data_IF_897483327361
#
_entry.id   IF_897483327361
#
_cell.length_a   1.000
_cell.length_b   1.000
_cell.length_c   1.000
_cell.angle_alpha   90.00
_cell.angle_beta   90.00
_cell.angle_gamma   90.00
#
_symmetry.space_group_name_H-M   'P 1'
#
loop_
_entity.id
_entity.type
_entity.pdbx_description
1 polymer ?
#
# COMPACT_ATOMS: atom_id res chain seq x y z
N UNK A 1 9.29 -8.74 -33.45
CA UNK A 1 10.84 -7.41 -32.47
C UNK A 1 10.30 -6.96 -32.24
N UNK A 2 9.86 -6.76 -30.64
CA UNK A 2 9.75 -5.42 -29.88
C UNK A 2 10.61 -5.43 -28.58
N UNK A 3 11.88 -4.94 -28.11
CA UNK A 3 13.07 -4.99 -27.71
C UNK A 3 12.22 -5.04 -25.79
N UNK A 4 12.69 -6.03 -25.44
CA UNK A 4 12.83 -6.13 -23.72
C UNK A 4 14.04 -4.58 -23.41
N UNK A 5 13.29 -3.51 -23.15
CA UNK A 5 14.26 -2.52 -22.23
C UNK A 5 14.61 -2.71 -21.33
N UNK A 6 15.82 -3.55 -21.12
CA UNK A 6 16.06 -3.83 -19.95
C UNK A 6 16.30 -2.31 -19.06
N UNK A 7 15.52 -1.93 -18.44
CA UNK A 7 15.33 -1.24 -17.16
C UNK A 7 16.27 -1.74 -16.09
N UNK A 8 17.46 -0.86 -15.83
CA UNK A 8 19.16 -0.84 -14.98
C UNK A 8 17.85 -1.21 -13.85
N UNK A 9 18.87 -1.09 -12.77
CA UNK A 9 18.62 -2.26 -11.43
C UNK A 9 18.17 -1.41 -10.41
N UNK A 10 16.65 -1.69 -10.62
CA UNK A 10 15.54 -0.83 -9.83
C UNK A 10 15.94 -1.03 -8.47
N UNK A 11 16.97 -1.50 -7.64
CA UNK A 11 17.18 -1.63 -6.49
C UNK A 11 17.35 -0.51 -5.69
N UNK A 12 18.79 0.43 -6.18
CA UNK A 12 19.17 1.61 -5.24
C UNK A 12 18.13 2.58 -5.74
N UNK A 13 17.41 2.89 -6.51
CA UNK A 13 16.72 4.09 -6.78
C UNK A 13 15.21 3.66 -6.21
N UNK A 14 14.97 2.32 -6.49
CA UNK A 14 13.94 2.25 -5.30
C UNK A 14 13.62 2.32 -3.42
N UNK A 15 15.21 1.96 -3.12
CA UNK A 15 15.56 2.12 -2.12
C UNK A 15 15.65 3.89 -1.65
N UNK A 16 16.26 4.67 -2.18
CA UNK A 16 16.36 5.71 -2.39
C UNK A 16 14.92 6.53 -2.18
N UNK A 17 13.99 6.30 -2.98
CA UNK A 17 12.49 6.78 -2.96
C UNK A 17 11.77 6.04 -1.89
N UNK A 18 12.28 5.01 -1.24
CA UNK A 18 11.36 4.20 -0.25
C UNK A 18 12.16 4.92 1.29
N UNK A 19 13.38 5.61 1.37
CA UNK A 19 14.13 6.54 2.47
C UNK A 19 13.21 8.27 2.40
N UNK A 20 12.94 8.49 0.83
CA UNK A 20 12.51 9.93 0.91
C UNK A 20 11.14 9.80 1.82
N UNK A 21 10.17 8.70 1.92
CA UNK A 21 9.28 8.89 2.53
C UNK A 21 9.19 8.43 3.84
N UNK A 22 10.69 8.07 4.47
CA UNK A 22 10.40 7.18 5.62
C UNK A 22 9.99 8.41 6.91
N UNK A 23 9.85 9.29 6.77
CA UNK A 23 9.91 10.10 7.81
C UNK A 23 8.00 10.32 8.07
N UNK A 24 7.42 10.10 7.37
CA UNK A 24 5.98 9.83 6.67
C UNK A 24 5.41 8.69 7.23
N UNK A 25 6.27 7.63 7.00
CA UNK A 25 5.54 6.46 7.48
C UNK A 25 6.25 6.28 9.06
N UNK A 26 7.17 7.20 9.64
CA UNK A 26 7.45 6.64 11.01
C UNK A 26 6.22 7.86 11.62
N UNK A 27 5.63 8.74 11.26
CA UNK A 27 4.80 9.54 11.22
C UNK A 27 3.41 8.91 11.45
N UNK A 28 2.63 8.34 10.28
CA UNK A 28 1.73 7.50 10.35
C UNK A 28 1.74 6.45 11.46
N UNK A 29 3.14 5.91 11.80
CA UNK A 29 3.33 4.28 12.38
C UNK A 29 3.30 5.04 14.01
N UNK A 30 3.61 6.59 14.34
CA UNK A 30 2.95 6.90 15.96
C UNK A 30 1.81 7.81 16.06
N UNK A 31 0.73 7.60 14.82
CA UNK A 31 -0.72 8.16 14.51
C UNK A 31 -1.36 6.70 14.99
N UNK A 32 -0.81 5.86 14.35
CA UNK A 32 -1.93 4.78 14.20
C UNK A 32 -1.73 3.68 15.86
N UNK A 33 -0.71 4.27 16.52
CA UNK A 33 0.09 3.41 17.65
C UNK A 33 -0.67 4.12 18.90
N UNK A 34 -1.07 5.81 18.74
CA UNK A 34 -1.46 6.70 19.30
C UNK A 34 -3.05 6.43 19.25
N UNK A 35 -3.31 5.81 18.50
CA UNK A 35 -5.05 5.34 18.29
C UNK A 35 -5.44 4.17 17.81
N UNK A 36 -4.70 3.54 18.86
CA UNK A 36 -5.41 1.85 17.99
C UNK A 36 -6.88 1.28 18.14
N UNK A 37 -7.42 0.15 16.89
CA UNK A 37 -8.55 0.16 17.17
C UNK A 37 -8.13 -1.25 16.80
N UNK A 38 -9.81 -2.11 17.39
CA UNK A 38 -9.18 -3.45 17.65
C UNK A 38 -9.81 -4.27 16.50
N UNK A 39 -9.47 -5.50 16.32
CA UNK A 39 -10.07 -6.55 15.42
C UNK A 39 -11.82 -5.99 14.96
N UNK A 40 -11.60 -5.94 13.90
CA UNK A 40 -12.99 -5.89 12.84
C UNK A 40 -13.48 -4.71 12.98
N UNK A 41 -13.00 -3.63 13.82
CA UNK A 41 -13.43 -2.07 14.11
C UNK A 41 -12.51 -0.72 13.62
N UNK A 42 -11.93 -1.00 12.64
CA UNK A 42 -10.66 -0.15 12.40
C UNK A 42 -11.08 0.72 11.16
N UNK A 43 -12.06 1.53 11.59
CA UNK A 43 -12.47 2.22 10.69
C UNK A 43 -12.28 3.17 10.32
N UNK A 44 -11.31 3.93 11.14
CA UNK A 44 -10.44 5.42 11.15
C UNK A 44 -9.24 5.02 10.32
N UNK A 45 -8.57 3.73 11.04
CA UNK A 45 -7.32 3.40 9.93
C UNK A 45 -7.70 2.84 8.68
N UNK A 46 -8.88 2.18 8.34
CA UNK A 46 -9.40 1.59 6.92
C UNK A 46 -9.52 2.84 6.20
N UNK A 47 -10.05 3.77 6.35
CA UNK A 47 -10.54 5.04 5.86
C UNK A 47 -9.45 5.80 5.57
N UNK A 48 -8.06 5.63 6.29
CA UNK A 48 -7.04 6.68 6.27
C UNK A 48 -5.88 5.78 4.92
N UNK A 49 -6.27 4.90 5.16
CA UNK A 49 -5.22 3.81 4.12
C UNK A 49 -6.06 3.93 2.67
N UNK A 50 -7.74 3.89 2.47
CA UNK A 50 -7.91 4.20 1.30
C UNK A 50 -8.06 5.87 1.11
N UNK A 51 -7.91 6.68 1.21
CA UNK A 51 -7.89 7.65 1.19
C UNK A 51 -5.93 8.01 0.46
N UNK A 52 -5.09 7.46 0.85
CA UNK A 52 -3.77 6.82 0.97
C UNK A 52 -3.64 6.24 -1.04
N UNK A 53 -4.02 5.04 -0.45
CA UNK A 53 -4.47 4.59 -2.15
C UNK A 53 -4.99 5.25 -3.11
N UNK A 54 -5.99 5.91 -2.77
CA UNK A 54 -6.73 6.19 -3.68
C UNK A 54 -5.95 7.47 -4.08
N UNK A 55 -4.97 8.50 -3.50
CA UNK A 55 -4.12 9.59 -3.69
C UNK A 55 -3.04 8.83 -4.71
N UNK A 56 -2.82 7.70 -4.99
CA UNK A 56 -1.95 7.19 -5.95
C UNK A 56 -2.26 7.06 -7.54
N UNK A 57 -1.26 7.60 -8.54
CA UNK A 57 -1.93 7.19 -9.93
C UNK A 57 -1.77 6.01 -10.38
N UNK A 58 -3.02 5.42 -10.53
CA UNK A 58 -2.64 3.90 -11.15
C UNK A 58 -3.48 2.89 -10.64
N UNK A 59 -3.85 3.04 -9.08
CA UNK A 59 -4.10 2.15 -8.49
C UNK A 59 -6.20 2.41 -7.76
N UNK A 60 -6.09 1.10 -8.27
CA UNK A 60 -7.56 0.60 -8.15
C UNK A 60 -7.84 0.31 -6.76
N UNK A 61 -8.53 0.92 -5.52
CA UNK A 61 -8.95 0.48 -4.55
C UNK A 61 -10.66 -0.12 -4.41
N UNK A 62 -10.14 -1.56 -3.65
CA UNK A 62 -11.41 -2.28 -3.76
C UNK A 62 -11.74 -2.31 -1.49
N UNK A 63 -12.89 -2.18 -1.72
CA UNK A 63 -13.00 -1.84 0.09
C UNK A 63 -13.71 -3.09 0.54
N UNK A 64 -14.03 -3.60 2.01
CA UNK A 64 -14.96 -4.33 2.10
C UNK A 64 -14.73 -6.10 1.44
N UNK A 65 -13.63 -6.04 1.32
CA UNK A 65 -13.64 -7.78 0.14
C UNK A 65 -13.21 -8.25 1.71
N UNK A 66 -14.22 -9.42 1.92
CA UNK A 66 -14.10 -10.03 3.14
C UNK A 66 -14.73 -10.07 4.64
N UNK A 67 -13.83 -8.78 4.95
CA UNK A 67 -14.44 -7.62 6.13
C UNK A 67 -14.60 -6.77 5.79
N UNK A 68 -15.43 -5.56 6.57
CA UNK A 68 -16.09 -4.58 6.53
C UNK A 68 -14.70 -3.39 5.91
N UNK A 69 -13.57 -3.87 7.23
CA UNK A 69 -12.78 -2.69 6.98
C UNK A 69 -11.42 -3.00 6.31
N UNK A 70 -11.49 -4.10 5.48
CA UNK A 70 -10.56 -4.47 4.48
C UNK A 70 -10.11 -3.69 3.20
N UNK A 71 -9.55 -3.65 3.14
CA UNK A 71 -8.43 -2.51 1.78
C UNK A 71 -7.86 -3.53 0.80
N UNK A 72 -7.87 -3.20 -0.53
CA UNK A 72 -7.16 -4.13 -1.43
C UNK A 72 -6.77 -2.74 -2.51
N UNK A 73 -5.43 -2.59 -2.90
CA UNK A 73 -5.10 -1.85 -3.35
C UNK A 73 -4.04 -2.25 -4.81
N UNK A 74 -5.00 -1.72 -5.98
CA UNK A 74 -4.23 -3.08 -6.95
C UNK A 74 -3.47 -2.29 -8.00
N UNK A 75 -2.95 -2.39 -8.61
CA UNK A 75 -1.67 -1.93 -9.48
C UNK A 75 -1.86 -2.59 -10.83
N UNK A 76 -2.27 -2.67 -12.02
CA UNK A 76 -2.15 -3.05 -13.01
C UNK A 76 -0.96 -3.00 -13.79
N UNK A 77 -0.18 -3.53 -14.44
CA UNK A 77 1.16 -3.51 -15.47
C UNK A 77 0.40 -3.33 -16.88
N UNK A 78 1.43 -2.54 -17.75
CA UNK A 78 1.28 -3.06 -19.09
C UNK A 78 1.06 -4.20 -19.93
N UNK A 79 1.98 -5.12 -19.40
CA UNK A 79 2.31 -6.40 -19.76
C UNK A 79 1.82 -7.75 -18.87
N UNK A 80 1.68 -8.75 -19.82
CA UNK A 80 0.84 -10.27 -19.36
C UNK A 80 2.18 -10.60 -18.33
N UNK A 81 1.64 -11.56 -17.11
CA UNK A 81 3.04 -11.40 -17.02
C UNK A 81 1.63 -12.11 -15.18
N UNK A 82 2.81 -12.03 -14.22
CA UNK A 82 2.72 -12.89 -13.13
C UNK A 82 2.65 -11.65 -12.01
N UNK A 83 0.97 -11.93 -11.00
CA UNK A 83 0.99 -10.97 -9.95
C UNK A 83 1.51 -11.55 -8.78
N UNK A 84 2.37 -10.25 -7.94
CA UNK A 84 2.77 -10.21 -6.58
C UNK A 84 1.62 -9.97 -5.51
N UNK A 85 1.29 -10.30 -4.61
CA UNK A 85 0.51 -9.71 -3.37
C UNK A 85 1.70 -9.06 -2.04
N UNK A 86 1.53 -8.18 -1.75
CA UNK A 86 1.79 -7.71 -0.42
C UNK A 86 0.68 -7.38 0.73
N UNK A 87 0.99 -8.18 2.01
CA UNK A 87 -0.22 -7.82 2.90
C UNK A 87 0.41 -7.69 4.33
N UNK A 88 -0.05 -6.65 4.32
CA UNK A 88 0.08 -5.97 6.04
C UNK A 88 -1.18 -6.59 6.76
N UNK A 89 -1.46 -6.25 8.39
CA UNK A 89 -2.43 -6.05 9.13
C UNK A 89 -2.06 -4.50 9.93
N UNK A 90 -3.71 -4.37 10.29
CA UNK A 90 -3.62 -3.40 10.85
C UNK A 90 -4.82 -2.81 11.88
N UNK A 91 -4.90 -4.04 12.44
CA UNK A 91 -5.37 -4.23 14.51
C UNK A 91 -4.39 -3.91 15.37
N UNK A 92 -5.08 -3.67 16.39
CA UNK A 92 -4.62 -3.42 17.72
C UNK A 92 -4.86 -4.56 18.40
N UNK A 93 -3.90 -5.09 19.23
CA UNK A 93 -4.30 -6.16 20.42
C UNK A 93 -5.27 -5.58 21.56
#
# INVERSE_FOLDING_TARGET
MTGAGTRGPIGPELLEAAEEISDQLVAWRREFHQFPELAFEENVTSARIVETLSAIEGVEVVKGFGCPTSVVGIIRGDLPGKSLMIRAEMDAL
#
